data_IF_690548720688
#
_entry.id   IF_690548720688
#
_cell.length_a   1.000
_cell.length_b   1.000
_cell.length_c   1.000
_cell.angle_alpha   90.00
_cell.angle_beta   90.00
_cell.angle_gamma   90.00
#
_symmetry.space_group_name_H-M   'P 1'
#
loop_
_entity.id
_entity.type
_entity.pdbx_description
1 polymer ?
#
# COMPACT_ATOMS: atom_id res chain seq x y z
N UNK A 1 7.22 -20.51 -0.72
CA UNK A 1 6.37 -19.45 -1.07
C UNK A 1 6.07 -18.38 -1.31
N UNK A 2 6.62 -17.38 -1.65
CA UNK A 2 5.93 -15.94 -0.70
C UNK A 2 4.78 -15.69 -1.35
N UNK A 3 3.51 -15.37 -0.56
CA UNK A 3 2.11 -14.99 -0.73
C UNK A 3 1.73 -13.90 -1.68
N UNK A 4 1.49 -13.22 -2.15
CA UNK A 4 0.69 -12.32 -2.46
C UNK A 4 -0.06 -11.77 -1.77
N UNK A 5 0.20 -10.51 -1.10
CA UNK A 5 -0.69 -9.89 -0.24
C UNK A 5 -2.11 -9.50 -0.95
N UNK A 6 -1.99 -9.30 -2.40
CA UNK A 6 -3.06 -8.95 -3.30
C UNK A 6 -3.71 -9.94 -3.41
N UNK A 7 -3.18 -11.29 -3.85
CA UNK A 7 -4.08 -12.46 -4.02
C UNK A 7 -5.47 -12.75 -3.78
N UNK A 8 -5.95 -11.97 -2.45
CA UNK A 8 -7.56 -12.01 -2.57
C UNK A 8 -8.32 -11.21 -3.18
N UNK A 9 -7.39 -9.89 -3.75
CA UNK A 9 -8.18 -8.71 -4.36
C UNK A 9 -8.06 -9.21 -6.26
N UNK A 10 -8.95 -8.45 -6.75
CA UNK A 10 -8.70 -8.56 -8.18
C UNK A 10 -7.93 -8.12 -8.90
N UNK A 11 -7.45 -8.11 -10.15
CA UNK A 11 -6.14 -7.65 -10.59
C UNK A 11 -6.66 -6.03 -10.64
N UNK A 12 -7.42 -5.26 -10.98
CA UNK A 12 -7.73 -4.32 -10.71
C UNK A 12 -7.10 -3.67 -9.46
N UNK A 13 -7.96 -4.37 -8.37
CA UNK A 13 -7.86 -3.45 -7.02
C UNK A 13 -6.45 -3.49 -6.98
N UNK A 14 -5.95 -5.02 -6.69
CA UNK A 14 -4.58 -6.00 -6.38
C UNK A 14 -3.64 -4.53 -7.27
N UNK A 15 -3.95 -4.16 -8.70
CA UNK A 15 -2.87 -3.13 -9.16
C UNK A 15 -2.85 -1.29 -8.47
N UNK A 16 -3.99 -1.05 -8.44
CA UNK A 16 -4.48 0.07 -7.43
C UNK A 16 -3.80 0.06 -6.10
N UNK A 17 -3.86 -1.05 -5.33
CA UNK A 17 -3.39 -0.97 -4.03
C UNK A 17 -1.47 -0.71 -4.58
N UNK A 18 -1.19 -1.36 -4.97
CA UNK A 18 0.38 -1.53 -5.64
C UNK A 18 0.55 0.02 -5.67
N UNK A 19 -0.11 0.42 -6.97
CA UNK A 19 0.03 2.13 -7.26
C UNK A 19 0.41 2.80 -5.94
N UNK A 20 -0.73 2.72 -5.06
CA UNK A 20 -1.08 3.54 -4.05
C UNK A 20 0.36 3.24 -2.88
N UNK A 21 0.92 2.16 -2.91
CA UNK A 21 2.01 1.39 -1.86
C UNK A 21 2.83 2.53 -2.70
N UNK A 22 3.25 2.71 -3.80
CA UNK A 22 3.93 3.40 -4.66
C UNK A 22 4.31 4.54 -4.29
N UNK A 23 2.85 5.09 -4.50
CA UNK A 23 3.05 6.79 -4.13
C UNK A 23 2.97 7.34 -2.05
N UNK A 24 2.93 6.52 -2.11
CA UNK A 24 3.18 6.43 -0.33
C UNK A 24 4.98 6.38 0.02
N UNK A 25 5.39 5.34 -0.61
CA UNK A 25 6.58 5.59 -0.98
C UNK A 25 7.72 6.57 -1.41
N UNK A 26 6.73 7.18 -2.50
CA UNK A 26 7.69 8.10 -3.50
C UNK A 26 7.08 9.59 -2.70
N UNK A 27 6.41 9.18 -1.44
CA UNK A 27 5.63 10.68 -0.86
C UNK A 27 5.31 11.87 -1.84
N UNK A 28 3.86 11.07 -3.07
CA UNK A 28 3.30 11.91 -3.82
C UNK A 28 2.07 12.19 -3.39
N UNK A 29 1.69 12.09 -1.93
CA UNK A 29 0.08 12.57 -1.93
C UNK A 29 -0.61 13.42 -1.97
N UNK A 30 0.61 14.68 -2.35
CA UNK A 30 -0.17 15.90 -2.71
C UNK A 30 -0.80 16.13 -3.97
N UNK A 31 -0.68 14.90 -5.04
CA UNK A 31 -0.93 15.04 -6.39
C UNK A 31 -2.05 13.48 -6.49
N UNK A 32 -1.50 12.55 -5.34
CA UNK A 32 -2.58 11.37 -5.87
C UNK A 32 -3.10 11.29 -4.07
N UNK A 33 -3.82 12.13 -3.21
CA UNK A 33 -4.51 11.76 -2.19
C UNK A 33 -4.96 9.96 -2.39
N UNK A 34 -4.71 9.72 -1.20
CA UNK A 34 -4.93 8.25 -0.74
C UNK A 34 -6.60 8.09 -0.06
N UNK A 35 -7.21 7.48 -0.52
CA UNK A 35 -8.65 7.29 -0.50
C UNK A 35 -9.04 6.83 0.94
N UNK A 36 -9.48 6.77 1.54
CA UNK A 36 -9.42 5.96 2.96
C UNK A 36 -10.14 4.91 2.68
N UNK A 37 -10.68 4.24 2.10
CA UNK A 37 -10.92 2.98 1.61
C UNK A 37 -9.73 2.28 1.44
N UNK A 38 -8.87 2.94 0.64
CA UNK A 38 -7.47 2.15 0.13
C UNK A 38 -7.12 1.83 1.63
N UNK A 39 -6.81 3.41 2.06
CA UNK A 39 -5.70 3.26 2.99
C UNK A 39 -6.20 2.54 4.34
N UNK A 40 -7.69 2.15 4.90
CA UNK A 40 -7.62 1.19 5.62
C UNK A 40 -7.74 -0.23 5.15
N UNK A 41 -7.71 -0.59 4.03
CA UNK A 41 -7.38 -1.86 3.35
C UNK A 41 -5.91 -2.14 3.62
N UNK A 42 -5.00 -0.94 3.13
CA UNK A 42 -3.24 -1.27 3.64
C UNK A 42 -3.29 -1.57 4.66
N UNK A 43 -3.49 -0.29 5.59
CA UNK A 43 -3.13 -1.09 7.22
C UNK A 43 -4.09 -2.16 7.96
N UNK A 44 -4.71 -2.27 7.41
CA UNK A 44 -5.55 -3.43 7.71
C UNK A 44 -4.48 -4.79 7.18
N UNK A 45 -3.80 -4.30 6.55
CA UNK A 45 -3.20 -6.06 5.85
C UNK A 45 -1.66 -5.65 6.28
N UNK A 46 -1.67 -4.75 7.16
CA UNK A 46 0.32 -4.52 7.60
C UNK A 46 0.80 -3.95 7.08
N UNK A 47 0.47 -3.72 6.03
CA UNK A 47 1.50 -3.24 4.89
C UNK A 47 1.82 -1.19 4.82
N UNK A 48 0.91 -0.66 5.40
CA UNK A 48 0.92 1.12 5.95
C UNK A 48 1.03 1.38 7.21
N UNK A 49 1.65 2.39 7.64
CA UNK A 49 1.62 3.12 9.01
C UNK A 49 1.20 4.04 9.09
N UNK A 50 0.76 4.63 9.90
CA UNK A 50 -0.17 6.14 9.83
C UNK A 50 0.99 6.71 11.12
N UNK A 51 1.81 7.63 10.86
CA UNK A 51 2.34 8.40 11.93
C UNK A 51 2.13 9.46 11.47
N UNK A 52 3.22 10.10 12.72
CA UNK A 52 2.54 11.95 12.82
C UNK A 52 3.12 12.72 11.47
N UNK A 53 3.97 12.42 11.07
CA UNK A 53 5.23 12.58 9.81
C UNK A 53 4.12 12.51 8.64
N UNK A 54 3.14 11.36 8.46
CA UNK A 54 2.79 11.22 7.30
C UNK A 54 2.15 10.01 7.68
N UNK A 55 2.35 9.04 6.06
CA UNK A 55 2.01 7.89 5.66
C UNK A 55 3.40 7.04 5.74
N UNK A 56 3.83 6.16 6.32
CA UNK A 56 5.47 5.31 5.65
C UNK A 56 4.64 3.59 5.34
N UNK A 57 5.67 2.81 4.48
CA UNK A 57 5.21 1.92 4.19
C UNK A 57 6.26 0.75 5.68
N UNK A 58 5.71 -0.05 6.20
CA UNK A 58 5.84 -0.97 7.27
C UNK A 58 6.99 -1.84 6.29
N UNK A 59 7.99 -2.45 6.84
CA UNK A 59 8.58 -3.53 6.22
C UNK A 59 7.98 -4.43 5.09
N UNK A 60 6.75 -5.09 5.46
CA UNK A 60 5.53 -5.86 4.63
C UNK A 60 5.39 -5.06 3.53
N UNK A 61 5.29 -3.77 3.84
CA UNK A 61 4.37 -2.72 2.69
C UNK A 61 5.68 -2.75 1.61
N UNK A 62 6.95 -2.69 2.31
CA UNK A 62 7.98 -2.23 1.21
C UNK A 62 8.40 -3.73 0.45
N UNK A 63 8.13 -5.08 1.18
CA UNK A 63 8.32 -6.60 0.05
C UNK A 63 7.32 -6.86 -0.64
N UNK A 64 5.91 -6.12 -0.13
CA UNK A 64 5.31 -6.44 -1.25
C UNK A 64 4.91 -5.60 -2.56
N UNK A 65 5.57 -4.27 -2.05
CA UNK A 65 5.87 -3.49 -3.70
C UNK A 65 7.23 -4.26 -4.72
N UNK A 66 8.36 -4.62 -3.67
CA UNK A 66 9.32 -4.86 -4.20
C UNK A 66 9.74 -6.33 -4.57
N UNK A 67 8.64 -7.36 -4.25
CA UNK A 67 8.94 -8.61 -3.96
C UNK A 67 7.85 -9.62 -5.00
N UNK A 68 7.40 -8.31 -5.64
CA UNK A 68 6.15 -9.43 -6.70
C UNK A 68 6.26 -9.39 -7.93
#
# INVERSE_FOLDING_TARGET
>A
MAENPFAQFDLEKAINLRWTLRDIQARRLKMSPVSDEDLRTLTDLGLVDVRDEGLVLTPAGTAALNGS
#
